data_IF_607507421090
#
_entry.id   IF_607507421090
#
_cell.length_a   1.000
_cell.length_b   1.000
_cell.length_c   1.000
_cell.angle_alpha   90.00
_cell.angle_beta   90.00
_cell.angle_gamma   90.00
#
_symmetry.space_group_name_H-M   'P 1'
#
loop_
_entity.id
_entity.type
_entity.pdbx_description
1 polymer ?
#
# COMPACT_ATOMS: atom_id res chain seq x y z
N UNK A 1 -1.11 20.88 1.02
CA UNK A 1 -0.50 19.41 1.16
C UNK A 1 0.96 19.28 0.43
N UNK A 2 1.91 19.26 0.77
CA UNK A 2 3.85 20.12 0.01
C UNK A 2 3.82 19.06 -0.73
N UNK A 3 4.07 19.48 -1.88
CA UNK A 3 4.74 18.96 -3.29
C UNK A 3 5.83 17.75 -3.09
N UNK A 4 6.46 18.33 -1.55
CA UNK A 4 7.75 17.34 -0.69
C UNK A 4 7.41 16.04 -0.73
N UNK A 5 6.00 15.67 -0.46
CA UNK A 5 5.91 14.20 -0.28
C UNK A 5 5.30 13.44 -0.94
N UNK A 6 5.20 13.96 -2.25
CA UNK A 6 4.76 12.64 -3.17
C UNK A 6 6.48 13.34 -4.62
N UNK A 7 6.86 13.90 -4.06
CA UNK A 7 8.70 13.92 -4.53
C UNK A 7 9.39 13.00 -4.35
N UNK A 8 9.34 12.42 -2.50
CA UNK A 8 9.42 11.50 -2.07
C UNK A 8 9.55 9.99 -2.50
N UNK A 9 8.12 10.16 -2.74
CA UNK A 9 7.60 8.68 -3.76
C UNK A 9 8.38 8.98 -4.78
N UNK A 10 8.64 9.60 -5.44
CA UNK A 10 9.25 9.34 -6.98
C UNK A 10 10.84 9.08 -6.64
N UNK A 11 11.63 9.96 -5.87
CA UNK A 11 12.90 9.34 -5.21
C UNK A 11 12.80 8.10 -4.98
N UNK A 12 11.52 7.39 -4.25
CA UNK A 12 12.04 5.86 -3.94
C UNK A 12 11.20 5.10 -5.00
N UNK A 13 10.82 5.26 -6.29
CA UNK A 13 10.80 4.67 -7.51
C UNK A 13 11.89 4.54 -7.97
N UNK A 14 12.83 5.69 -7.94
CA UNK A 14 13.87 5.88 -8.50
C UNK A 14 14.77 4.20 -8.10
N UNK A 15 14.83 4.61 -6.66
CA UNK A 15 15.75 3.51 -5.82
C UNK A 15 15.46 2.12 -6.17
N UNK A 16 13.90 2.00 -5.95
CA UNK A 16 12.89 0.60 -6.35
C UNK A 16 13.54 0.16 -7.63
N UNK A 17 13.53 1.00 -8.84
CA UNK A 17 14.20 0.59 -10.06
C UNK A 17 15.51 0.37 -10.01
N UNK A 18 16.21 1.29 -9.28
CA UNK A 18 17.79 0.84 -9.35
C UNK A 18 18.26 -0.84 -8.81
N UNK A 19 17.22 -0.70 -7.81
CA UNK A 19 17.46 -2.54 -6.70
C UNK A 19 17.21 -3.18 -7.70
N UNK A 20 16.23 -3.11 -8.88
CA UNK A 20 16.11 -4.44 -9.80
C UNK A 20 16.81 -4.00 -11.03
N UNK A 21 17.69 -3.21 -11.07
CA UNK A 21 18.55 -2.81 -11.81
C UNK A 21 17.76 -2.66 -14.05
N UNK A 22 16.63 -2.34 -13.54
CA UNK A 22 14.97 -1.94 -14.46
C UNK A 22 15.83 -0.26 -15.00
N UNK A 23 15.59 -0.76 -16.93
CA UNK A 23 15.77 0.88 -17.37
C UNK A 23 14.42 1.78 -17.28
N UNK A 24 14.87 2.94 -18.01
CA UNK A 24 13.59 3.42 -17.76
C UNK A 24 13.09 3.10 -19.46
N UNK A 25 13.46 2.52 -20.72
CA UNK A 25 13.48 1.90 -21.26
C UNK A 25 12.15 0.18 -21.09
N UNK A 26 12.92 -0.14 -19.93
CA UNK A 26 12.43 -1.66 -19.63
C UNK A 26 10.75 -1.03 -18.61
N UNK A 27 10.60 0.13 -18.10
CA UNK A 27 9.71 0.64 -17.68
C UNK A 27 8.92 1.00 -18.52
N UNK A 28 8.67 1.83 -19.38
CA UNK A 28 8.46 2.41 -20.82
C UNK A 28 7.60 0.96 -21.63
N UNK A 29 8.29 0.25 -21.69
CA UNK A 29 7.36 -1.07 -22.05
C UNK A 29 6.99 -1.86 -21.57
N UNK A 30 7.25 -2.00 -20.12
CA UNK A 30 6.26 -2.71 -19.13
C UNK A 30 4.64 -2.32 -18.82
N UNK A 31 4.68 -0.71 -18.83
CA UNK A 31 3.97 0.23 -18.45
C UNK A 31 2.97 0.67 -19.67
N UNK A 32 3.35 0.56 -21.09
CA UNK A 32 2.85 0.25 -22.25
C UNK A 32 2.68 1.78 -22.43
N UNK A 33 3.72 2.76 -22.63
CA UNK A 33 4.17 4.27 -22.43
C UNK A 33 5.07 4.31 -23.20
N UNK A 34 5.15 4.95 -23.94
CA UNK A 34 6.95 5.58 -24.41
C UNK A 34 7.72 6.17 -23.72
N UNK A 35 9.01 6.25 -23.68
CA UNK A 35 9.89 6.19 -22.89
C UNK A 35 10.05 7.75 -22.47
N UNK A 36 9.67 8.91 -23.33
CA UNK A 36 9.47 10.55 -23.01
C UNK A 36 8.32 10.09 -21.89
N UNK A 37 7.56 9.98 -22.07
CA UNK A 37 6.20 9.78 -21.26
C UNK A 37 6.59 9.09 -19.31
N UNK A 38 7.46 8.37 -19.95
CA UNK A 38 8.01 7.38 -18.63
C UNK A 38 9.00 8.09 -17.75
N UNK A 39 9.66 9.36 -18.51
CA UNK A 39 10.48 9.85 -17.92
C UNK A 39 9.78 10.94 -17.29
N UNK A 40 8.97 11.67 -18.08
CA UNK A 40 8.46 12.85 -17.20
C UNK A 40 7.13 12.14 -16.00
N UNK A 41 6.80 11.16 -16.05
CA UNK A 41 6.02 10.62 -15.12
C UNK A 41 7.37 10.58 -14.12
N UNK A 42 8.09 9.50 -14.24
CA UNK A 42 9.53 9.76 -12.71
C UNK A 42 9.77 10.62 -12.53
N UNK A 43 9.84 11.94 -12.53
CA UNK A 43 10.71 13.16 -13.06
C UNK A 43 9.26 13.81 -11.99
N UNK A 44 7.75 13.59 -11.88
CA UNK A 44 7.09 14.80 -11.76
C UNK A 44 6.27 15.32 -12.40
N UNK A 45 6.77 15.53 -13.76
CA UNK A 45 6.10 16.69 -14.46
C UNK A 45 5.63 16.19 -15.41
N UNK A 46 4.26 16.73 -15.22
CA UNK A 46 2.97 17.04 -16.48
C UNK A 46 1.99 15.90 -16.16
N UNK A 47 2.53 14.75 -15.37
CA UNK A 47 1.86 13.39 -15.52
C UNK A 47 2.05 12.90 -14.14
N UNK A 48 0.75 11.84 -13.72
CA UNK A 48 0.99 10.95 -12.85
C UNK A 48 0.95 9.75 -13.29
N UNK A 49 1.28 8.60 -12.47
CA UNK A 49 1.05 7.33 -12.99
C UNK A 49 -0.31 6.95 -12.36
N UNK A 50 -0.97 6.12 -13.61
CA UNK A 50 -2.43 5.67 -13.35
C UNK A 50 -2.23 4.55 -12.40
N UNK A 51 -3.88 4.30 -11.68
CA UNK A 51 -3.60 3.39 -11.24
C UNK A 51 -3.53 1.59 -11.58
N UNK A 52 -3.60 1.81 -13.04
CA UNK A 52 -3.34 0.10 -14.04
C UNK A 52 -1.84 0.24 -13.46
N UNK A 53 -0.77 1.86 -13.99
CA UNK A 53 0.62 1.66 -14.42
C UNK A 53 1.08 1.64 -13.19
N UNK A 54 1.05 1.75 -11.91
CA UNK A 54 1.00 1.71 -10.43
C UNK A 54 0.71 0.03 -10.02
N UNK A 55 -0.48 -0.70 -10.26
CA UNK A 55 -0.49 -2.05 -10.63
C UNK A 55 0.06 -3.29 -11.15
N UNK A 56 0.70 -2.58 -12.09
CA UNK A 56 1.70 -3.18 -13.20
C UNK A 56 3.02 -3.09 -12.62
N UNK A 57 3.58 -1.81 -12.31
CA UNK A 57 4.85 -1.83 -10.91
C UNK A 57 5.10 -2.80 -10.29
N UNK A 58 4.22 -2.98 -9.38
CA UNK A 58 3.94 -3.69 -8.18
C UNK A 58 4.12 -5.72 -8.80
N UNK A 59 3.53 -5.41 -10.25
CA UNK A 59 3.50 -6.92 -10.26
C UNK A 59 4.52 -7.24 -11.06
N UNK A 60 5.14 -6.39 -11.28
CA UNK A 60 6.71 -6.08 -11.89
C UNK A 60 8.09 -6.51 -10.88
N UNK A 61 7.32 -6.43 -9.75
CA UNK A 61 8.13 -7.01 -8.39
C UNK A 61 8.58 -5.97 -7.71
N UNK A 62 8.06 -4.30 -8.17
CA UNK A 62 8.63 -2.88 -7.55
C UNK A 62 7.87 -2.96 -6.22
N UNK A 63 8.89 -2.63 -4.85
CA UNK A 63 8.21 -2.83 -4.11
C UNK A 63 7.05 -1.11 -3.79
N UNK A 64 6.17 -1.60 -3.88
CA UNK A 64 5.12 -0.42 -4.02
C UNK A 64 4.98 0.15 -2.23
N UNK A 65 4.55 -0.80 -1.20
CA UNK A 65 4.52 -0.36 -0.10
C UNK A 65 5.78 0.59 0.09
N UNK A 66 6.76 0.50 0.04
CA UNK A 66 8.09 0.66 0.29
C UNK A 66 7.97 2.61 -0.34
N UNK A 67 7.50 2.51 -1.87
CA UNK A 67 7.62 3.73 -2.67
C UNK A 67 6.66 4.28 -2.13
N UNK A 68 5.43 4.55 -1.35
CA UNK A 68 4.60 5.26 -0.85
C UNK A 68 4.84 5.63 0.53
N UNK A 69 5.57 4.78 1.30
CA UNK A 69 5.25 4.54 2.53
C UNK A 69 7.01 4.51 3.58
N UNK A 70 7.84 5.06 2.55
CA UNK A 70 9.23 4.95 2.89
C UNK A 70 9.58 3.50 3.93
N UNK A 71 8.58 2.38 4.25
CA UNK A 71 8.88 1.58 4.81
C UNK A 71 9.21 0.52 4.26
N UNK A 72 10.49 -0.17 4.37
CA UNK A 72 11.42 -1.24 3.84
C UNK A 72 11.35 -2.22 4.98
N UNK A 73 11.15 -3.87 3.93
CA UNK A 73 11.35 -4.56 4.99
C UNK A 73 13.40 -4.91 5.05
N UNK A 74 13.88 -6.01 6.06
CA UNK A 74 15.00 -5.54 6.21
C UNK A 74 15.89 -6.62 6.33
N UNK A 75 15.46 -8.31 6.99
CA UNK A 75 15.45 -9.18 7.02
C UNK A 75 14.88 -10.06 6.84
N UNK A 76 13.57 -10.54 6.95
CA UNK A 76 12.51 -11.43 6.86
C UNK A 76 12.39 -12.08 5.64
N UNK A 77 12.82 -13.08 5.37
CA UNK A 77 12.28 -13.89 4.51
C UNK A 77 10.80 -14.78 4.82
N UNK A 78 9.93 -15.38 3.61
CA UNK A 78 8.30 -16.25 4.03
C UNK A 78 8.99 -17.32 2.56
N UNK A 79 10.02 -17.83 2.51
CA UNK A 79 10.38 -18.53 1.53
C UNK A 79 9.87 -19.81 1.79
N UNK A 80 9.34 -20.65 2.56
CA UNK A 80 8.48 -21.78 2.43
C UNK A 80 7.14 -20.79 2.50
N UNK A 81 6.58 -20.09 1.57
CA UNK A 81 5.13 -19.99 0.67
C UNK A 81 5.41 -19.66 -0.43
N UNK A 82 5.68 -21.33 -1.12
CA UNK A 82 5.85 -21.61 -2.39
C UNK A 82 4.76 -20.72 -3.54
N UNK A 83 3.35 -20.91 -2.95
CA UNK A 83 2.68 -20.48 -4.37
C UNK A 83 1.55 -19.31 -3.19
N UNK A 84 2.29 -18.39 -2.70
CA UNK A 84 1.11 -17.16 -2.28
C UNK A 84 -0.14 -17.39 -3.56
N UNK A 85 -1.31 -17.26 -2.95
CA UNK A 85 -2.29 -16.59 -3.53
C UNK A 85 -2.89 -15.55 -2.77
N UNK A 86 -4.19 -14.47 -3.40
CA UNK A 86 -4.21 -13.42 -2.82
C UNK A 86 -4.90 -13.66 -1.48
N UNK A 87 -5.65 -14.49 -1.60
CA UNK A 87 -6.80 -15.20 -0.40
C UNK A 87 -6.09 -15.44 0.84
N UNK A 88 -4.64 -16.36 0.26
CA UNK A 88 -4.05 -16.47 1.47
C UNK A 88 -3.11 -14.95 2.24
N UNK A 89 -2.74 -14.68 1.80
CA UNK A 89 -2.09 -13.50 1.73
C UNK A 89 -3.15 -12.58 2.49
N UNK A 90 -4.57 -12.32 2.45
CA UNK A 90 -5.24 -11.32 2.71
C UNK A 90 -5.60 -12.03 3.92
N UNK A 91 -5.46 -13.68 4.86
CA UNK A 91 -5.99 -14.35 5.86
C UNK A 91 -4.96 -13.70 6.62
N UNK A 92 -3.44 -13.79 6.08
CA UNK A 92 -2.05 -13.61 6.92
C UNK A 92 -2.11 -12.13 7.40
N UNK A 93 -2.50 -10.95 6.45
CA UNK A 93 -2.60 -9.84 7.07
C UNK A 93 -3.70 -9.66 8.13
N UNK A 94 -4.31 -10.27 8.42
CA UNK A 94 -5.66 -10.05 9.22
C UNK A 94 -5.03 -11.55 10.61
N UNK A 95 -4.64 -12.29 10.62
CA UNK A 95 -3.70 -12.94 11.48
C UNK A 95 -2.59 -12.04 11.96
N UNK A 96 -1.95 -11.14 11.45
CA UNK A 96 -0.82 -10.80 11.90
C UNK A 96 -1.84 -9.28 12.81
N UNK A 97 -3.17 -8.73 12.13
CA UNK A 97 -3.18 -7.53 13.07
C UNK A 97 -3.93 -7.95 14.15
N UNK A 98 -4.86 -9.39 14.07
CA UNK A 98 -5.30 -10.10 15.62
C UNK A 98 -4.24 -10.10 16.72
N UNK A 99 -3.30 -10.72 15.81
CA UNK A 99 -1.99 -10.75 16.66
C UNK A 99 -1.38 -9.76 17.54
N UNK A 100 -1.16 -8.80 16.82
CA UNK A 100 -0.94 -7.17 17.42
C UNK A 100 -1.49 -6.39 18.00
N UNK A 101 -3.02 -6.68 17.72
CA UNK A 101 -3.81 -5.87 18.24
C UNK A 101 -4.04 -6.82 19.81
N UNK A 102 -3.94 -8.01 19.99
CA UNK A 102 -4.08 -8.75 21.46
C UNK A 102 -2.65 -8.64 22.34
N UNK A 103 -1.17 -8.56 22.04
CA UNK A 103 0.06 -8.36 22.29
C UNK A 103 0.08 -6.81 22.32
N UNK A 104 -0.89 -5.83 21.73
CA UNK A 104 -0.68 -4.24 22.58
C UNK A 104 -1.50 -4.17 23.55
N UNK A 105 -2.53 -5.24 23.84
CA UNK A 105 -3.36 -5.14 24.73
C UNK A 105 -3.13 -5.50 25.91
N UNK A 106 -2.32 -6.66 26.03
CA UNK A 106 -1.85 -7.67 26.94
C UNK A 106 -0.64 -6.48 27.59
N UNK A 107 0.13 -6.48 26.64
CA UNK A 107 1.75 -5.05 26.77
C UNK A 107 1.41 -3.86 26.01
N UNK A 108 1.37 -2.93 26.53
CA UNK A 108 1.23 -1.60 25.34
C UNK A 108 2.16 -1.60 25.09
N UNK A 109 2.54 -1.14 23.67
CA UNK A 109 3.37 -0.86 23.07
C UNK A 109 3.02 0.23 21.59
N UNK A 110 4.00 1.46 21.97
CA UNK A 110 3.95 2.54 20.80
C UNK A 110 4.34 2.24 19.54
N UNK A 111 4.64 1.28 19.10
CA UNK A 111 4.63 0.59 18.20
C UNK A 111 4.24 0.09 17.05
N UNK A 112 3.11 -0.84 18.46
CA UNK A 112 2.23 -1.75 17.82
C UNK A 112 1.04 -0.63 17.49
N UNK A 113 0.81 0.54 18.67
CA UNK A 113 -0.36 1.06 18.02
C UNK A 113 -0.33 2.03 17.03
N UNK A 114 0.84 2.42 16.40
CA UNK A 114 1.67 3.06 15.10
C UNK A 114 1.19 2.07 14.33
N UNK A 115 1.70 0.04 14.17
CA UNK A 115 0.76 -0.49 13.22
C UNK A 115 -0.35 -0.82 13.24
N UNK A 116 -0.93 -0.45 13.92
CA UNK A 116 -2.67 -0.98 14.26
C UNK A 116 -3.24 -0.11 13.35
N UNK A 117 -2.97 1.31 13.64
CA UNK A 117 -3.32 2.50 13.14
C UNK A 117 -3.05 2.70 11.53
N UNK A 118 -2.19 2.02 10.90
CA UNK A 118 -1.71 1.63 9.60
C UNK A 118 -2.63 0.45 9.02
N UNK A 119 -2.72 -0.53 10.03
CA UNK A 119 -3.43 -1.48 9.32
C UNK A 119 -4.83 -1.96 9.51
N UNK A 120 -5.59 -0.60 10.30
CA UNK A 120 -6.91 -0.52 10.57
C UNK A 120 -7.83 -0.78 9.34
N UNK A 121 -7.25 -0.24 8.45
CA UNK A 121 -8.39 -0.44 6.80
C UNK A 121 -8.06 -1.61 6.15
N UNK A 122 -6.62 -2.45 6.72
CA UNK A 122 -6.40 -4.14 6.05
C UNK A 122 -7.92 -4.78 6.03
N UNK A 123 -8.54 -4.52 6.78
CA UNK A 123 -9.64 -5.11 7.08
C UNK A 123 -10.51 -5.36 5.82
N UNK A 124 -10.52 -4.25 5.20
CA UNK A 124 -11.55 -3.82 3.89
C UNK A 124 -11.30 -4.42 3.01
N UNK A 125 -10.08 -5.17 3.18
CA UNK A 125 -9.18 -6.34 1.73
C UNK A 125 -10.39 -7.36 1.51
N UNK A 126 -10.90 -7.92 2.46
CA UNK A 126 -11.50 -9.00 2.59
C UNK A 126 -12.85 -9.16 2.32
N UNK A 127 -13.47 -7.85 2.23
CA UNK A 127 -14.90 -7.76 1.20
C UNK A 127 -14.62 -7.70 -0.21
N UNK A 128 -14.92 -9.24 -0.29
CA UNK A 128 -14.92 -8.72 -2.44
C UNK A 128 -16.36 -8.89 -2.80
N UNK A 129 -17.12 -7.83 -1.83
CA UNK A 129 -18.18 -6.95 -2.25
C UNK A 129 -17.20 -5.98 -3.35
N UNK A 130 -18.08 -5.27 -4.77
CA UNK A 130 -17.76 -4.67 -5.12
C UNK A 130 -16.93 -3.70 -4.17
N UNK A 131 -15.54 -2.68 -4.72
CA UNK A 131 -15.23 -1.99 -4.04
C UNK A 131 -15.95 -1.51 -2.86
N UNK A 132 -15.87 -1.78 -2.38
CA UNK A 132 -15.90 -0.85 -1.04
C UNK A 132 -15.54 0.20 -0.64
N UNK A 133 -15.64 1.55 -1.34
CA UNK A 133 -14.64 2.47 -1.80
C UNK A 133 -13.72 3.01 -0.75
N UNK A 134 -12.75 2.33 -0.91
CA UNK A 134 -11.89 3.08 0.55
C UNK A 134 -11.62 4.85 0.95
N UNK A 135 -12.09 5.02 -0.41
CA UNK A 135 -12.23 6.82 -0.04
C UNK A 135 -13.39 6.96 0.90
N UNK A 136 -14.93 6.21 0.18
CA UNK A 136 -15.96 6.51 0.99
C UNK A 136 -16.23 5.81 2.44
N UNK A 137 -15.11 5.08 2.69
CA UNK A 137 -15.18 4.44 4.12
C UNK A 137 -14.37 5.40 4.77
N UNK A 138 -13.52 5.41 4.31
CA UNK A 138 -12.84 6.65 5.26
C UNK A 138 -13.48 7.88 5.55
N UNK A 139 -14.11 8.33 4.19
CA UNK A 139 -15.08 9.35 5.37
C UNK A 139 -15.91 9.26 5.82
N UNK A 140 -16.92 8.24 5.85
CA UNK A 140 -17.94 7.87 6.60
C UNK A 140 -17.29 7.47 8.23
N UNK A 141 -16.27 6.59 8.36
CA UNK A 141 -15.49 6.38 9.38
C UNK A 141 -15.20 7.63 9.90
N UNK A 142 -14.23 8.68 9.59
CA UNK A 142 -14.34 10.14 9.97
C UNK A 142 -15.17 11.12 10.17
N UNK A 143 -16.27 10.59 9.71
CA UNK A 143 -17.72 11.79 9.90
C UNK A 143 -17.50 13.30 8.92
N UNK A 144 -16.82 13.18 7.72
CA UNK A 144 -16.37 14.28 7.02
C UNK A 144 -17.72 14.31 5.87
N UNK A 145 -17.59 15.71 5.37
CA UNK A 145 -18.51 15.99 4.17
C UNK A 145 -17.33 15.54 3.37
N UNK A 146 -17.52 15.61 1.94
CA UNK A 146 -17.16 15.39 0.73
C UNK A 146 -16.20 16.46 0.65
N UNK A 147 -16.87 18.06 0.65
CA UNK A 147 -15.78 19.10 0.62
C UNK A 147 -14.83 18.69 1.88
N UNK A 148 -15.23 18.43 3.22
CA UNK A 148 -13.93 18.30 4.23
C UNK A 148 -12.87 17.25 3.60
N UNK A 149 -13.15 16.21 3.21
CA UNK A 149 -11.97 15.03 3.06
C UNK A 149 -11.20 15.45 1.93
N UNK A 150 -12.09 16.21 0.85
CA UNK A 150 -11.82 16.81 -0.72
C UNK A 150 -11.14 17.66 -0.60
N UNK A 151 -10.86 18.99 0.96
CA UNK A 151 -10.12 19.79 0.90
C UNK A 151 -8.66 19.10 1.74
N UNK A 152 -9.34 17.93 2.90
CA UNK A 152 -8.09 17.24 3.44
C UNK A 152 -7.04 17.15 2.33
N UNK A 153 -7.25 16.20 1.38
CA UNK A 153 -6.32 15.66 0.84
C UNK A 153 -6.18 16.31 -0.53
N UNK A 154 -6.38 18.05 -0.38
CA UNK A 154 -6.10 18.65 -1.60
C UNK A 154 -6.30 17.83 -3.07
N UNK A 155 -8.15 17.65 -3.53
CA UNK A 155 -8.25 17.30 -4.80
C UNK A 155 -9.70 18.38 -5.34
N UNK A 156 -10.29 18.50 -5.89
CA UNK A 156 -11.29 18.85 -6.61
C UNK A 156 -12.73 18.03 -5.89
N UNK A 157 -13.77 18.65 -5.30
CA UNK A 157 -14.90 17.82 -4.58
C UNK A 157 -15.65 16.68 -5.59
N UNK A 158 -15.56 17.38 -7.03
CA UNK A 158 -16.19 16.66 -8.28
C UNK A 158 -15.54 15.27 -8.21
N UNK A 159 -13.93 15.74 -8.02
CA UNK A 159 -13.16 14.12 -8.35
C UNK A 159 -13.18 13.43 -7.32
N UNK A 160 -13.17 13.70 -5.64
CA UNK A 160 -13.59 12.99 -4.49
C UNK A 160 -14.86 12.02 -5.00
N UNK A 161 -15.71 12.82 -5.51
CA UNK A 161 -17.37 12.26 -5.78
C UNK A 161 -16.63 10.88 -6.64
N UNK A 162 -16.27 11.38 -7.69
CA UNK A 162 -16.22 10.72 -8.82
C UNK A 162 -15.23 8.98 -8.28
N UNK A 163 -14.32 9.27 -7.23
CA UNK A 163 -13.82 8.17 -7.51
C UNK A 163 -14.31 7.88 -5.98
N UNK A 164 -15.16 8.16 -5.22
CA UNK A 164 -16.24 7.14 -4.27
C UNK A 164 -16.98 6.38 -5.00
N UNK A 165 -17.49 6.68 -6.60
CA UNK A 165 -18.50 6.12 -7.02
C UNK A 165 -17.78 4.95 -7.77
N UNK A 166 -16.52 5.39 -7.76
CA UNK A 166 -16.51 4.15 -8.44
C UNK A 166 -16.21 4.10 -10.09
N UNK A 167 -16.64 6.11 -11.06
CA UNK A 167 -16.10 6.49 -11.90
C UNK A 167 -14.76 6.58 -12.29
N UNK A 168 -13.75 6.51 -10.91
CA UNK A 168 -12.32 6.87 -11.57
C UNK A 168 -11.77 6.38 -10.39
N UNK A 169 -10.71 5.96 -11.00
CA UNK A 169 -9.76 5.07 -10.00
C UNK A 169 -8.08 6.18 -9.53
N UNK A 170 -7.76 6.00 -8.17
CA UNK A 170 -7.02 7.03 -8.26
C UNK A 170 -5.52 7.01 -9.25
N UNK A 171 -4.90 7.99 -9.25
CA UNK A 171 -3.59 8.39 -9.54
C UNK A 171 -2.48 7.85 -8.60
N UNK A 172 -1.26 8.03 -8.81
CA UNK A 172 -0.33 7.94 -8.17
C UNK A 172 -0.38 9.09 -6.69
N UNK A 173 -0.66 10.11 -7.37
CA UNK A 173 -0.25 11.77 -6.24
C UNK A 173 -1.56 11.11 -5.28
N UNK A 174 -2.86 10.79 -6.05
CA UNK A 174 -3.72 10.53 -4.58
C UNK A 174 -3.57 9.20 -3.82
N UNK A 175 -3.03 8.45 -4.09
CA UNK A 175 -2.47 7.22 -3.31
C UNK A 175 -1.83 7.42 -2.10
N UNK A 176 -0.69 8.54 -2.77
CA UNK A 176 -0.08 9.06 -1.85
C UNK A 176 -0.55 10.03 -1.05
N UNK A 177 -1.40 10.98 -1.46
CA UNK A 177 -2.36 11.50 -0.24
C UNK A 177 -3.26 10.88 0.63
N UNK A 178 -3.66 9.59 0.71
CA UNK A 178 -4.28 8.69 0.98
C UNK A 178 -3.26 8.37 2.57
N UNK A 179 -2.52 8.46 1.93
CA UNK A 179 -1.17 7.62 3.20
C UNK A 179 -0.84 8.79 3.89
N UNK A 180 -0.68 9.87 3.60
CA UNK A 180 -0.26 10.83 4.11
C UNK A 180 -1.02 11.45 5.48
N UNK A 181 -2.47 11.46 4.67
CA UNK A 181 -3.51 11.91 5.16
C UNK A 181 -4.34 11.10 6.59
N UNK A 182 -4.20 9.90 6.13
CA UNK A 182 -4.94 9.01 6.89
C UNK A 182 -4.64 7.27 6.88
N UNK A 183 -2.71 7.50 6.99
CA UNK A 183 -2.22 6.35 6.87
C UNK A 183 -2.30 5.29 5.80
N UNK A 184 -3.56 4.63 5.10
CA UNK A 184 -4.18 4.27 4.23
C UNK A 184 -3.05 3.73 3.31
N UNK A 185 -2.48 2.52 4.09
CA UNK A 185 -1.03 1.84 3.23
C UNK A 185 -1.76 1.32 1.68
N UNK A 186 -0.84 1.27 0.84
CA UNK A 186 -0.97 0.85 -0.63
C UNK A 186 -1.62 -0.77 -0.66
N UNK A 187 -1.38 -1.18 -0.12
CA UNK A 187 -1.95 -2.14 -0.40
C UNK A 187 -3.51 -3.11 -0.80
N UNK A 188 -3.98 -1.53 0.45
CA UNK A 188 -5.45 -1.11 1.03
C UNK A 188 -6.08 -1.20 -0.59
N UNK A 189 -5.70 -0.21 -1.44
CA UNK A 189 -5.71 0.27 -2.51
C UNK A 189 -5.31 -0.62 -3.62
N UNK A 190 -4.44 -0.96 -3.60
CA UNK A 190 -3.99 -1.73 -4.82
C UNK A 190 -3.72 -3.45 -5.39
N UNK A 191 -3.78 -3.87 -3.76
CA UNK A 191 -4.41 -5.38 -3.75
C UNK A 191 -3.86 -6.53 -4.66
N UNK A 192 -2.24 -6.41 -5.03
CA UNK A 192 -1.36 -6.84 -5.74
C UNK A 192 -0.91 -8.11 -5.13
N UNK A 193 -1.18 -9.42 -5.15
CA UNK A 193 0.08 -9.95 -4.35
C UNK A 193 1.39 -9.56 -3.72
N UNK A 194 2.48 -9.83 -4.95
CA UNK A 194 3.40 -8.64 -4.78
C UNK A 194 3.12 -7.62 -3.50
N UNK A 195 2.67 -6.63 -3.48
CA UNK A 195 1.81 -5.42 -2.52
C UNK A 195 1.73 -5.99 -1.12
N UNK A 196 1.00 -7.31 -1.33
CA UNK A 196 0.35 -7.83 -0.23
C UNK A 196 1.68 -8.52 0.94
N UNK A 197 2.60 -9.21 -0.34
CA UNK A 197 3.91 -10.01 0.31
C UNK A 197 4.81 -9.18 1.37
N UNK A 198 4.94 -8.10 0.25
CA UNK A 198 5.86 -6.75 0.88
C UNK A 198 5.35 -5.94 2.14
N UNK A 199 4.19 -6.34 2.11
CA UNK A 199 3.36 -5.03 3.36
C UNK A 199 3.46 -6.46 4.61
N UNK A 200 2.93 -7.42 4.44
CA UNK A 200 3.24 -8.78 5.43
C UNK A 200 4.85 -8.44 6.10
N UNK A 201 6.13 -8.60 5.12
CA UNK A 201 7.45 -8.60 5.52
C UNK A 201 7.66 -7.54 6.08
N UNK A 202 7.46 -6.34 5.59
CA UNK A 202 7.76 -5.07 6.73
C UNK A 202 7.13 -5.31 8.00
N UNK A 203 5.54 -5.51 8.19
CA UNK A 203 4.77 -5.54 9.39
C UNK A 203 5.62 -6.83 10.18
N UNK A 204 6.17 -7.62 9.92
CA UNK A 204 6.77 -8.78 10.78
C UNK A 204 8.33 -7.96 10.86
N UNK A 205 9.06 -7.21 9.90
CA UNK A 205 9.81 -7.00 10.37
C UNK A 205 9.88 -5.74 11.62
N UNK A 206 8.76 -5.18 11.68
CA UNK A 206 8.41 -4.32 12.97
C UNK A 206 8.31 -4.69 14.22
N UNK A 207 7.54 -6.10 14.25
CA UNK A 207 7.21 -6.25 15.83
C UNK A 207 8.25 -7.26 16.34
N UNK A 208 8.04 -7.41 17.83
CA UNK A 208 8.86 -8.11 18.55
C UNK A 208 8.85 -9.32 18.04
N UNK A 209 10.21 -10.19 18.45
CA UNK A 209 10.51 -11.15 17.67
C UNK A 209 9.66 -12.70 18.37
N UNK A 210 9.07 -12.35 19.46
CA UNK A 210 8.49 -13.64 20.28
C UNK A 210 6.82 -13.82 19.20
N UNK A 211 6.14 -12.36 19.03
CA UNK A 211 4.83 -12.21 18.33
C UNK A 211 5.13 -12.39 16.12
N UNK A 212 6.58 -12.45 16.25
CA UNK A 212 6.70 -12.61 14.84
C UNK A 212 6.94 -14.18 14.72
N UNK A 213 7.60 -14.66 15.77
CA UNK A 213 7.47 -16.08 15.86
C UNK A 213 6.48 -16.82 15.70
N UNK A 214 5.17 -16.39 16.98
CA UNK A 214 4.14 -17.13 16.94
C UNK A 214 3.21 -16.63 15.49
N UNK A 215 3.28 -15.61 14.45
CA UNK A 215 2.98 -15.44 13.43
C UNK A 215 3.62 -16.15 12.30
N UNK A 216 4.40 -16.34 12.35
CA UNK A 216 5.03 -16.95 11.06
C UNK A 216 4.90 -18.56 11.64
N UNK A 217 4.66 -19.27 12.99
CA UNK A 217 3.95 -20.32 13.19
C UNK A 217 2.61 -20.73 12.83
N UNK A 218 1.86 -19.87 12.76
CA UNK A 218 0.60 -19.88 12.53
C UNK A 218 0.33 -20.05 11.12
N UNK A 219 1.13 -19.36 10.41
CA UNK A 219 1.50 -18.68 8.69
C UNK A 219 1.57 -20.34 8.09
N UNK A 220 2.93 -21.00 9.32
CA UNK A 220 3.60 -22.67 8.55
C UNK A 220 2.41 -23.17 8.89
N UNK A 221 1.65 -23.59 9.69
CA UNK A 221 0.59 -24.36 9.84
C UNK A 221 -0.25 -24.37 8.76
N UNK A 222 -0.98 -23.06 8.27
CA UNK A 222 -2.03 -22.69 7.16
C UNK A 222 -1.54 -22.95 5.72
N UNK A 223 -0.43 -22.72 5.46
CA UNK A 223 -0.16 -22.66 3.87
C UNK A 223 1.20 -23.56 4.04
N UNK A 224 1.82 -24.78 4.95
CA UNK A 224 2.34 -26.08 4.79
C UNK A 224 2.24 -27.09 5.27
#
# INVERSE_FOLDING_TARGET
MSNLVYENVLKRLREERGRLSITKVDMSRYLHMDQSNYGKAELGQYRRFSYYEIKSMSDLGLNVNYIYTGKNKKLISLDFIEKPNINSLKCILQIMYTVIELSNKEEFNLQYEALLEEMKYVSFIKQNTKPNNIFLTVRKLKGYTQIKMANIIGIDVKKLRDLENGKKLPDSEIISKMYEAFKILPVVIIGTENCMLDTILYILDEIKKEDREKIVSIIKILFV
#
